data_IF_363339139284
#
_entry.id   IF_363339139284
#
_cell.length_a   1.000
_cell.length_b   1.000
_cell.length_c   1.000
_cell.angle_alpha   90.00
_cell.angle_beta   90.00
_cell.angle_gamma   90.00
#
_symmetry.space_group_name_H-M   'P 1'
#
loop_
_entity.id
_entity.type
_entity.pdbx_description
1 polymer ?
#
# COMPACT_ATOMS: atom_id res chain seq x y z
N UNK A 1 8.09 0.43 -0.83
CA UNK A 1 7.12 0.38 -1.85
C UNK A 1 6.47 1.55 -2.23
N UNK A 2 5.74 2.20 -0.82
CA UNK A 2 5.51 3.17 -0.52
C UNK A 2 5.96 4.54 -0.42
N UNK A 3 7.38 4.49 -1.33
CA UNK A 3 8.23 5.46 -1.16
C UNK A 3 8.46 6.61 0.56
N UNK A 4 7.75 5.81 1.76
CA UNK A 4 8.24 6.04 3.19
C UNK A 4 9.40 6.10 3.69
N UNK A 5 9.91 7.46 4.28
CA UNK A 5 11.35 7.56 5.76
C UNK A 5 10.67 7.15 6.14
N UNK A 6 11.63 6.60 6.81
CA UNK A 6 11.95 6.41 8.86
C UNK A 6 11.41 7.04 9.71
N UNK A 7 10.86 8.55 9.07
CA UNK A 7 9.78 9.39 9.82
C UNK A 7 8.58 9.65 8.61
N UNK A 8 7.46 9.58 9.51
CA UNK A 8 6.21 9.63 9.24
C UNK A 8 6.20 11.44 9.42
N UNK A 9 6.33 12.12 8.54
CA UNK A 9 6.17 13.50 8.79
C UNK A 9 4.37 13.62 8.75
N UNK A 10 3.93 13.89 10.00
CA UNK A 10 2.69 14.17 10.72
C UNK A 10 2.70 15.66 10.26
N UNK A 11 3.17 16.89 10.53
CA UNK A 11 3.19 17.77 10.12
C UNK A 11 4.72 19.03 9.67
N UNK A 12 4.87 19.84 9.67
CA UNK A 12 6.03 20.77 9.17
C UNK A 12 6.68 20.63 10.19
N UNK A 13 6.82 20.17 11.70
CA UNK A 13 7.08 20.53 13.15
C UNK A 13 7.34 18.76 13.55
N UNK A 14 6.59 18.13 13.43
CA UNK A 14 6.42 16.72 14.09
C UNK A 14 6.68 15.58 13.07
N UNK A 15 6.87 14.92 13.55
CA UNK A 15 6.85 13.10 12.49
C UNK A 15 6.88 12.16 13.76
N UNK A 16 6.70 11.08 13.00
CA UNK A 16 6.91 9.83 13.63
C UNK A 16 7.61 8.69 13.29
N UNK A 17 8.41 7.88 14.02
CA UNK A 17 9.17 6.69 13.25
C UNK A 17 8.35 5.80 13.38
N UNK A 18 8.44 5.24 11.53
CA UNK A 18 7.20 4.67 11.04
C UNK A 18 7.20 3.08 11.39
N UNK A 19 8.13 2.52 12.08
CA UNK A 19 8.51 1.09 12.82
C UNK A 19 7.44 1.33 14.15
N UNK A 20 7.62 2.37 14.83
CA UNK A 20 6.84 2.98 16.12
C UNK A 20 5.46 2.99 15.63
N UNK A 21 4.59 3.28 14.65
CA UNK A 21 3.48 3.37 13.77
C UNK A 21 3.42 2.19 13.48
N UNK A 22 4.21 0.88 13.38
CA UNK A 22 3.49 0.02 13.16
C UNK A 22 3.50 -1.31 14.20
N UNK A 23 4.31 -1.05 15.23
CA UNK A 23 4.57 -1.51 16.27
C UNK A 23 3.57 -1.65 17.09
N UNK A 24 3.61 0.04 17.38
CA UNK A 24 1.86 0.30 17.98
C UNK A 24 0.81 -0.48 17.58
N UNK A 25 0.07 -0.34 16.78
CA UNK A 25 -0.97 -0.83 15.93
C UNK A 25 -0.91 -2.44 16.09
N UNK A 26 0.03 -2.57 16.10
CA UNK A 26 0.18 -4.34 16.25
C UNK A 26 0.12 -4.96 17.63
N UNK A 27 1.03 -3.63 18.20
CA UNK A 27 0.75 -4.11 19.62
C UNK A 27 -0.89 -4.01 20.19
N UNK A 28 -1.45 -2.61 19.79
CA UNK A 28 -2.88 -2.55 20.35
C UNK A 28 -3.59 -3.92 19.92
N UNK A 29 -3.67 -4.24 18.82
CA UNK A 29 -4.48 -5.32 18.13
C UNK A 29 -4.37 -6.36 18.73
N UNK A 30 -2.89 -7.01 19.08
CA UNK A 30 -2.32 -8.30 20.03
C UNK A 30 -3.12 -8.28 21.21
N UNK A 31 -3.29 -7.30 21.72
CA UNK A 31 -3.55 -6.98 23.47
C UNK A 31 -5.15 -6.89 23.00
N UNK A 32 -5.65 -6.10 22.55
CA UNK A 32 -7.47 -6.99 22.48
C UNK A 32 -7.71 -7.80 21.59
N UNK A 33 -7.17 -8.16 20.41
CA UNK A 33 -7.36 -9.53 19.83
C UNK A 33 -7.20 -11.18 21.30
N UNK A 34 -6.22 -10.55 22.06
CA UNK A 34 -5.95 -11.27 23.41
C UNK A 34 -7.71 -11.64 24.07
N UNK A 35 -7.87 -10.37 24.44
CA UNK A 35 -9.48 -10.86 25.25
C UNK A 35 -10.56 -10.94 24.46
N UNK A 36 -10.46 -10.91 23.24
CA UNK A 36 -11.61 -11.62 22.28
C UNK A 36 -11.53 -12.60 22.48
N UNK A 37 -10.09 -13.57 21.62
CA UNK A 37 -9.99 -15.03 21.55
C UNK A 37 -10.13 -15.93 22.59
N UNK A 38 -10.04 -15.11 23.78
CA UNK A 38 -9.66 -15.96 25.07
C UNK A 38 -11.24 -16.07 25.59
N UNK A 39 -11.58 -15.01 24.86
CA UNK A 39 -13.54 -14.95 25.66
C UNK A 39 -14.54 -15.71 24.43
N UNK A 40 -14.17 -16.23 23.56
CA UNK A 40 -14.48 -17.10 22.22
C UNK A 40 -13.93 -18.48 22.76
N UNK A 41 -13.01 -18.66 22.69
CA UNK A 41 -12.37 -19.67 23.03
C UNK A 41 -12.98 -20.68 24.38
N UNK A 42 -13.77 -19.46 25.23
CA UNK A 42 -14.02 -20.18 26.53
C UNK A 42 -15.87 -20.36 26.22
N UNK A 43 -16.58 -19.72 25.26
CA UNK A 43 -17.83 -20.35 25.00
C UNK A 43 -17.66 -21.46 23.62
N UNK A 44 -16.72 -21.57 23.32
CA UNK A 44 -16.48 -23.28 22.28
C UNK A 44 -15.98 -24.08 23.08
N UNK A 45 -15.77 -23.91 24.33
CA UNK A 45 -15.94 -25.30 25.37
C UNK A 45 -17.30 -25.67 25.54
N UNK A 46 -18.01 -24.70 25.84
CA UNK A 46 -19.77 -25.00 26.30
C UNK A 46 -20.72 -25.35 25.29
N UNK A 47 -20.33 -24.39 24.35
CA UNK A 47 -21.46 -24.21 23.23
C UNK A 47 -20.90 -24.67 21.73
N UNK A 48 -21.22 -25.39 21.23
CA UNK A 48 -20.90 -25.19 18.99
C UNK A 48 -20.43 -24.27 18.88
N UNK A 49 -19.58 -24.25 17.89
CA UNK A 49 -19.58 -22.50 17.29
C UNK A 49 -20.09 -21.62 17.08
N UNK A 50 -21.56 -22.24 16.22
CA UNK A 50 -22.70 -20.92 16.22
C UNK A 50 -23.35 -20.59 17.24
N UNK A 51 -23.38 -21.36 18.29
CA UNK A 51 -24.31 -20.54 19.44
C UNK A 51 -22.95 -19.99 20.10
N UNK A 52 -21.83 -20.29 20.41
CA UNK A 52 -20.96 -19.73 20.91
C UNK A 52 -20.35 -18.17 20.59
N UNK A 53 -20.61 -18.29 18.60
CA UNK A 53 -20.16 -16.97 17.98
C UNK A 53 -21.78 -15.91 18.22
N UNK A 54 -22.70 -16.05 18.18
CA UNK A 54 -24.18 -15.21 18.80
C UNK A 54 -23.87 -15.14 20.60
N UNK A 55 -23.54 -15.90 21.29
CA UNK A 55 -23.62 -15.83 22.49
C UNK A 55 -22.00 -14.48 22.43
N UNK A 56 -21.25 -14.85 22.25
CA UNK A 56 -19.65 -13.50 22.15
C UNK A 56 -20.34 -12.86 21.29
N UNK A 57 -21.07 -12.50 20.02
CA UNK A 57 -21.48 -11.31 19.43
C UNK A 57 -22.20 -10.84 20.27
N UNK A 58 -23.65 -11.05 21.40
CA UNK A 58 -24.88 -10.32 21.47
C UNK A 58 -24.81 -10.59 23.13
N UNK A 59 -24.26 -11.29 23.86
CA UNK A 59 -23.78 -11.72 24.97
C UNK A 59 -22.55 -11.38 25.82
N UNK A 60 -21.40 -12.40 25.11
CA UNK A 60 -19.50 -12.11 25.63
C UNK A 60 -19.00 -10.62 25.72
N UNK A 61 -19.60 -9.64 25.14
CA UNK A 61 -19.24 -8.44 25.69
C UNK A 61 -19.95 -7.67 26.60
N UNK A 62 -20.99 -8.65 27.43
CA UNK A 62 -21.85 -7.68 28.05
C UNK A 62 -21.78 -8.10 29.56
N UNK A 63 -20.89 -9.35 29.74
CA UNK A 63 -20.49 -9.84 31.15
C UNK A 63 -19.08 -8.88 32.00
N UNK A 64 -18.32 -8.35 31.25
CA UNK A 64 -17.39 -7.90 31.92
C UNK A 64 -17.02 -6.14 31.92
N UNK A 65 -16.43 -5.79 33.25
CA UNK A 65 -16.30 -3.94 33.10
C UNK A 65 -16.44 -3.36 32.34
N UNK A 66 -15.44 -4.11 31.44
CA UNK A 66 -15.64 -3.44 29.28
C UNK A 66 -16.68 -3.52 28.52
N UNK A 67 -17.42 -3.68 28.92
CA UNK A 67 -18.99 -4.04 28.08
C UNK A 67 -19.10 -3.77 26.89
N UNK A 68 -18.72 -2.91 26.45
CA UNK A 68 -19.40 -1.87 25.39
C UNK A 68 -18.20 -2.22 24.13
N UNK A 69 -19.12 -2.29 22.66
CA UNK A 69 -18.26 -1.83 21.60
C UNK A 69 -17.56 -0.69 21.55
N UNK A 70 -17.75 0.13 22.52
CA UNK A 70 -16.92 1.41 22.81
C UNK A 70 -16.47 1.94 24.16
N UNK A 71 -15.01 1.38 24.79
CA UNK A 71 -14.74 2.31 25.46
C UNK A 71 -14.49 3.57 25.74
N UNK A 72 -14.83 4.56 26.71
CA UNK A 72 -14.71 5.49 26.69
C UNK A 72 -13.57 5.70 27.81
N UNK A 73 -12.20 6.55 27.56
CA UNK A 73 -10.69 6.76 28.01
C UNK A 73 -10.78 8.56 27.55
N UNK A 74 -10.03 9.27 28.89
CA UNK A 74 -9.12 10.30 28.56
C UNK A 74 -8.08 10.02 27.79
N UNK A 75 -7.87 11.01 26.68
CA UNK A 75 -6.70 11.22 26.11
C UNK A 75 -5.49 10.61 27.18
N UNK A 76 -4.90 11.70 27.84
CA UNK A 76 -4.25 11.02 28.58
C UNK A 76 -3.88 9.96 29.16
N UNK A 77 -5.26 8.69 29.63
CA UNK A 77 -5.30 7.47 30.19
C UNK A 77 -4.88 6.68 28.90
N UNK A 78 -5.37 6.75 27.78
CA UNK A 78 -4.89 6.06 26.58
C UNK A 78 -3.39 5.77 26.16
N UNK A 79 -2.87 7.38 26.26
CA UNK A 79 -1.28 7.16 26.03
C UNK A 79 -0.33 6.53 26.98
N UNK A 80 -0.84 6.68 28.06
CA UNK A 80 -0.40 5.81 29.31
C UNK A 80 -0.72 4.34 29.81
N UNK A 81 -1.88 3.91 29.18
CA UNK A 81 -2.01 2.49 28.83
C UNK A 81 -0.96 1.36 27.81
N UNK A 82 -0.52 2.40 26.73
CA UNK A 82 0.53 1.51 26.20
C UNK A 82 1.77 1.62 27.08
N UNK A 83 1.74 2.33 27.73
CA UNK A 83 3.41 2.15 28.93
C UNK A 83 3.09 0.61 29.98
N UNK A 84 1.69 1.02 30.36
CA UNK A 84 2.00 -0.29 31.49
C UNK A 84 2.01 -1.57 31.15
N UNK A 85 2.55 -1.79 29.61
CA UNK A 85 2.54 -3.08 29.04
C UNK A 85 4.40 -2.96 28.43
N UNK A 86 4.97 -2.78 28.96
CA UNK A 86 6.73 -2.71 28.03
C UNK A 86 7.05 -2.18 26.84
N UNK A 87 6.00 -1.33 25.96
CA UNK A 87 5.46 -0.74 24.84
C UNK A 87 6.87 0.78 25.18
N UNK A 88 7.85 0.30 25.24
CA UNK A 88 9.01 1.76 25.18
C UNK A 88 8.79 2.86 23.94
N UNK A 89 7.78 3.70 24.13
CA UNK A 89 8.23 4.71 23.59
C UNK A 89 8.24 6.10 24.35
N UNK A 90 9.04 7.16 24.03
CA UNK A 90 8.71 8.73 23.81
C UNK A 90 7.06 9.14 24.34
N UNK A 91 7.50 10.37 25.42
CA UNK A 91 6.34 11.03 25.52
C UNK A 91 5.58 11.42 23.86
N UNK A 92 6.47 12.04 23.05
CA UNK A 92 6.31 12.98 22.34
C UNK A 92 5.75 11.88 21.31
N UNK A 93 6.48 10.71 21.11
CA UNK A 93 5.93 9.54 20.05
C UNK A 93 4.77 8.84 20.14
N UNK A 94 4.31 8.86 21.90
CA UNK A 94 2.76 8.39 21.91
C UNK A 94 1.83 9.22 21.75
N UNK A 95 1.74 10.77 21.89
CA UNK A 95 1.50 11.70 21.38
C UNK A 95 1.11 11.54 19.82
N UNK A 96 2.12 11.06 18.99
CA UNK A 96 1.84 11.76 17.78
C UNK A 96 1.33 9.78 16.95
N UNK A 97 1.61 8.83 18.05
CA UNK A 97 0.99 7.64 17.37
C UNK A 97 -0.95 7.66 17.55
N UNK A 98 -0.89 8.17 18.41
CA UNK A 98 -2.07 9.14 18.89
C UNK A 98 -2.56 9.40 18.15
N UNK A 99 -2.28 10.56 17.79
CA UNK A 99 -2.59 11.36 16.50
C UNK A 99 -2.41 10.41 15.06
N UNK A 100 -2.01 9.66 15.17
CA UNK A 100 -2.23 9.33 13.42
C UNK A 100 -3.22 8.40 12.86
N UNK A 101 -3.66 7.69 14.65
CA UNK A 101 -4.61 6.57 14.53
C UNK A 101 -6.22 7.07 15.05
N UNK A 102 -5.84 8.41 15.21
CA UNK A 102 -7.30 9.05 15.85
C UNK A 102 -7.93 9.92 14.41
N UNK A 103 -9.53 9.85 14.68
CA UNK A 103 -10.27 10.93 13.78
C UNK A 103 -10.89 11.49 14.98
N UNK A 104 -10.75 13.00 15.26
CA UNK A 104 -11.15 13.66 15.99
C UNK A 104 -12.67 14.10 15.25
N UNK A 105 -13.79 13.85 15.91
CA UNK A 105 -15.42 14.19 15.16
C UNK A 105 -15.39 15.81 15.55
N UNK A 106 -14.89 16.48 15.88
CA UNK A 106 -15.02 17.70 15.75
C UNK A 106 -14.44 18.24 14.04
N UNK A 107 -13.22 17.57 13.57
CA UNK A 107 -13.38 17.53 11.70
C UNK A 107 -14.23 17.05 11.30
N UNK A 108 -15.37 16.16 11.85
CA UNK A 108 -15.97 15.62 10.89
C UNK A 108 -17.32 17.08 10.30
N UNK A 109 -17.37 17.88 11.24
CA UNK A 109 -18.46 19.67 10.66
C UNK A 109 -17.65 19.92 9.69
N UNK A 110 -16.40 20.00 9.80
CA UNK A 110 -15.34 21.05 9.09
C UNK A 110 -14.72 20.61 7.48
N UNK A 111 -15.31 19.29 7.26
CA UNK A 111 -15.01 18.75 5.89
C UNK A 111 -15.79 18.63 5.57
N UNK A 112 -15.89 20.07 3.75
CA UNK A 112 -16.36 19.91 2.93
C UNK A 112 -16.16 18.05 2.25
N UNK A 113 -15.42 17.57 2.73
CA UNK A 113 -14.99 16.14 2.27
C UNK A 113 -15.67 14.76 1.83
N UNK A 114 -15.74 14.58 1.11
CA UNK A 114 -16.47 13.45 0.64
C UNK A 114 -16.32 12.10 1.41
N UNK A 115 -15.03 11.78 2.00
CA UNK A 115 -14.46 10.53 2.51
C UNK A 115 -13.97 10.73 3.80
N UNK A 116 -15.16 10.13 4.69
CA UNK A 116 -14.68 9.88 6.33
C UNK A 116 -13.48 8.78 6.39
N UNK A 117 -12.29 8.65 7.01
CA UNK A 117 -11.70 8.03 6.84
C UNK A 117 -12.52 6.49 7.68
N UNK A 118 -12.28 5.40 7.12
CA UNK A 118 -12.68 3.67 7.31
C UNK A 118 -12.25 3.77 8.81
N UNK A 119 -12.97 3.28 9.80
CA UNK A 119 -12.56 2.79 10.95
C UNK A 119 -11.72 1.96 11.63
N UNK A 120 -11.32 1.31 10.47
CA UNK A 120 -9.74 0.83 10.23
C UNK A 120 -8.93 1.22 9.93
N UNK A 121 -8.88 2.75 9.37
CA UNK A 121 -7.95 3.17 9.01
C UNK A 121 -7.40 4.33 10.27
N UNK A 122 -8.65 4.81 11.12
CA UNK A 122 -8.69 5.53 12.46
C UNK A 122 -9.39 4.93 13.49
N UNK A 123 -8.84 3.61 13.94
CA UNK A 123 -9.55 2.83 15.04
C UNK A 123 -9.97 3.53 16.02
N UNK A 124 -9.42 4.76 16.53
CA UNK A 124 -9.41 5.79 17.84
C UNK A 124 -10.91 7.05 16.88
N UNK A 125 -11.41 7.34 18.08
CA UNK A 125 -12.39 7.99 17.63
C UNK A 125 -12.31 9.38 18.92
N UNK A 126 -11.73 10.67 18.79
CA UNK A 126 -11.98 11.61 19.66
C UNK A 126 -13.13 12.36 19.79
N UNK A 127 -13.45 12.88 20.70
CA UNK A 127 -14.64 13.69 21.41
C UNK A 127 -14.14 14.38 22.46
N UNK A 128 -13.81 15.82 22.09
CA UNK A 128 -13.28 17.06 23.36
C UNK A 128 -11.71 16.07 23.69
N UNK A 129 -11.43 15.94 24.88
CA UNK A 129 -10.77 15.43 26.07
C UNK A 129 -10.84 14.02 25.72
N UNK A 130 -11.66 13.35 25.22
CA UNK A 130 -11.99 11.58 25.40
C UNK A 130 -12.11 10.82 24.05
N UNK A 131 -11.37 9.88 24.36
CA UNK A 131 -10.91 8.67 23.00
C UNK A 131 -12.47 7.81 23.51
N UNK A 132 -13.01 7.77 21.94
CA UNK A 132 -13.91 6.14 22.24
C UNK A 132 -12.78 5.38 21.11
N UNK A 133 -12.75 4.22 21.95
CA UNK A 133 -11.72 2.96 21.40
C UNK A 133 -12.98 2.01 21.61
N UNK A 134 -12.96 1.32 20.23
CA UNK A 134 -13.58 -0.10 20.27
C UNK A 134 -13.14 -1.13 20.09
N UNK A 135 -12.90 -2.04 21.11
CA UNK A 135 -12.01 -3.15 21.52
C UNK A 135 -11.78 -4.09 20.52
N UNK A 136 -13.39 -4.23 19.69
CA UNK A 136 -13.83 -5.15 18.78
C UNK A 136 -12.76 -5.01 17.29
N UNK A 137 -12.96 -3.74 17.41
CA UNK A 137 -12.18 -3.39 15.80
C UNK A 137 -10.58 -3.05 15.96
N UNK A 138 -10.01 -2.79 17.29
CA UNK A 138 -8.87 -2.71 17.46
C UNK A 138 -8.70 -4.38 17.13
N UNK A 139 -9.14 -5.46 18.09
CA UNK A 139 -8.27 -6.95 17.89
C UNK A 139 -8.41 -7.88 16.52
N UNK A 140 -9.65 -7.20 15.53
CA UNK A 140 -9.76 -7.59 14.31
C UNK A 140 -9.09 -6.49 13.19
N UNK A 141 -7.92 -5.72 13.58
CA UNK A 141 -7.17 -4.78 13.11
C UNK A 141 -7.22 -5.64 11.50
N UNK A 142 -7.22 -5.27 10.74
CA UNK A 142 -6.52 -5.67 9.19
C UNK A 142 -4.77 -4.57 9.56
N UNK A 143 -3.90 -4.95 9.44
CA UNK A 143 -2.57 -4.18 9.09
C UNK A 143 -2.40 -3.25 8.15
N UNK A 144 -2.73 -3.87 6.72
CA UNK A 144 -2.95 -3.10 5.78
C UNK A 144 -3.65 -1.51 5.83
N UNK A 145 -5.26 -2.09 6.37
CA UNK A 145 -6.40 -0.91 6.50
C UNK A 145 -5.42 -0.12 7.44
N UNK A 146 -4.96 -0.55 8.49
CA UNK A 146 -4.90 0.70 9.71
C UNK A 146 -3.94 1.28 9.31
N UNK A 147 -2.53 0.86 8.88
CA UNK A 147 -1.36 1.46 8.14
C UNK A 147 -1.46 1.93 6.98
N UNK A 148 -1.38 1.13 5.74
CA UNK A 148 -1.03 1.32 4.97
C UNK A 148 -1.94 2.53 4.10
N UNK A 149 -3.36 1.55 4.27
CA UNK A 149 -4.45 2.53 3.60
C UNK A 149 -5.16 3.90 4.53
N UNK A 150 -4.40 3.75 6.10
CA UNK A 150 -4.89 5.38 6.36
C UNK A 150 -3.20 6.53 6.30
N UNK A 151 -2.41 5.67 6.17
CA UNK A 151 -1.30 5.94 5.05
C UNK A 151 -1.27 6.91 3.75
N UNK A 152 -2.07 5.92 2.69
CA UNK A 152 -2.16 6.55 1.61
C UNK A 152 -3.08 7.49 1.17
N UNK A 153 -5.05 6.63 1.99
CA UNK A 153 -5.75 7.54 1.53
C UNK A 153 -6.06 8.66 2.43
N UNK A 154 -5.58 8.50 3.97
CA UNK A 154 -5.75 9.60 4.85
C UNK A 154 -4.71 10.71 4.83
N UNK A 155 -3.67 10.17 5.26
CA UNK A 155 -2.48 10.74 5.69
C UNK A 155 -1.95 11.26 4.67
N UNK A 156 -1.67 10.79 3.57
CA UNK A 156 -1.09 11.68 1.92
C UNK A 156 -1.80 12.53 1.64
N UNK A 157 -3.34 12.16 1.81
CA UNK A 157 -4.20 13.20 1.07
C UNK A 157 -4.21 14.45 1.59
N UNK A 158 -3.93 14.37 3.06
CA UNK A 158 -4.10 15.57 4.22
C UNK A 158 -2.63 16.42 3.87
N UNK A 159 -1.63 16.09 3.54
CA UNK A 159 -0.26 16.38 3.22
C UNK A 159 0.19 16.84 2.49
N UNK A 160 1.29 17.52 1.76
CA UNK A 160 1.82 18.35 1.39
C UNK A 160 3.32 17.13 0.92
N UNK A 161 3.28 16.18 1.37
CA UNK A 161 4.39 14.64 1.15
C UNK A 161 4.23 14.27 0.13
N UNK A 162 2.76 14.10 -0.47
CA UNK A 162 2.44 13.00 -1.19
C UNK A 162 3.71 12.64 -2.51
N UNK A 163 3.44 14.08 -3.27
CA UNK A 163 4.63 13.65 -4.39
C UNK A 163 5.99 13.14 -3.95
N UNK A 164 6.55 13.89 -2.97
CA UNK A 164 7.58 13.36 -2.52
C UNK A 164 7.86 11.88 -2.45
N UNK A 165 7.08 11.30 -1.62
CA UNK A 165 6.33 9.91 -1.33
C UNK A 165 6.96 9.18 -2.68
N UNK A 166 5.84 9.89 -3.48
CA UNK A 166 5.72 8.62 -5.00
C UNK A 166 7.02 8.52 -5.91
N UNK A 167 7.54 9.98 -5.60
CA UNK A 167 9.17 9.93 -6.36
C UNK A 167 9.74 9.30 -5.83
N UNK A 168 10.03 8.97 -4.43
CA UNK A 168 10.80 8.37 -3.87
C UNK A 168 10.51 6.58 -3.75
N UNK A 169 9.23 6.04 -4.03
CA UNK A 169 8.91 4.42 -5.16
C UNK A 169 9.41 4.53 -6.57
N UNK A 170 9.72 5.55 -6.99
CA UNK A 170 9.87 5.81 -8.33
C UNK A 170 11.38 5.29 -8.33
N UNK A 171 12.31 6.20 -7.66
CA UNK A 171 13.35 5.91 -7.32
C UNK A 171 14.00 4.99 -6.79
N UNK A 172 13.12 3.92 -6.08
CA UNK A 172 13.99 2.83 -5.35
C UNK A 172 13.70 1.54 -6.30
N UNK A 173 12.51 1.97 -7.69
CA UNK A 173 12.20 0.87 -8.40
C UNK A 173 13.43 0.88 -9.51
N UNK A 174 14.06 1.84 -9.74
CA UNK A 174 15.15 2.56 -10.30
C UNK A 174 16.15 2.31 -9.94
N UNK A 175 16.94 1.89 -8.99
CA UNK A 175 17.91 1.55 -8.32
C UNK A 175 17.56 0.18 -8.68
N UNK A 176 16.53 -0.79 -8.57
CA UNK A 176 16.67 -2.22 -8.12
C UNK A 176 16.92 -2.33 -9.90
N UNK A 177 16.55 -1.98 -10.72
CA UNK A 177 16.45 -2.27 -12.08
C UNK A 177 18.14 -2.54 -12.65
N UNK A 178 18.67 -0.87 -12.10
CA UNK A 178 19.97 -0.80 -11.95
C UNK A 178 20.73 -1.62 -12.04
N UNK A 179 20.49 -2.24 -10.20
CA UNK A 179 21.44 -3.73 -9.30
C UNK A 179 21.14 -4.03 -10.56
N UNK A 180 20.39 -4.90 -11.12
CA UNK A 180 20.64 -5.58 -12.25
C UNK A 180 21.30 -5.43 -13.94
N UNK A 181 21.86 -4.53 -13.81
CA UNK A 181 22.48 -4.11 -15.18
C UNK A 181 21.45 -3.49 -16.26
N UNK A 182 19.88 -2.95 -15.09
CA UNK A 182 19.09 -2.41 -17.17
C UNK A 182 19.72 -0.92 -16.87
N UNK A 183 19.60 -0.70 -17.90
CA UNK A 183 19.54 1.07 -18.61
C UNK A 183 18.29 1.50 -18.04
N UNK A 184 18.33 2.11 -16.87
CA UNK A 184 16.94 2.42 -16.73
C UNK A 184 16.85 4.12 -16.32
N UNK A 185 15.70 4.69 -16.78
CA UNK A 185 15.20 6.35 -16.49
C UNK A 185 14.03 6.19 -15.98
N UNK A 186 14.12 6.94 -15.14
CA UNK A 186 12.78 7.69 -14.01
C UNK A 186 11.84 8.66 -14.90
N UNK A 187 10.87 8.96 -14.93
CA UNK A 187 10.75 10.39 -15.31
C UNK A 187 11.05 10.88 -17.35
N UNK A 188 11.24 9.91 -17.82
CA UNK A 188 11.58 10.24 -19.04
C UNK A 188 10.80 10.75 -19.87
N UNK A 189 10.83 11.51 -20.52
CA UNK A 189 9.96 12.37 -21.61
C UNK A 189 10.34 11.95 -22.73
N UNK A 190 9.35 11.33 -23.43
CA UNK A 190 9.73 11.16 -25.06
C UNK A 190 9.94 12.28 -25.87
N UNK A 191 10.81 11.98 -26.85
CA UNK A 191 11.12 12.97 -27.87
C UNK A 191 9.80 13.24 -28.91
N UNK A 192 9.26 14.39 -28.84
CA UNK A 192 7.70 14.64 -29.50
C UNK A 192 6.68 14.38 -28.49
N UNK A 193 7.22 14.01 -27.07
CA UNK A 193 5.43 13.96 -25.95
C UNK A 193 4.71 15.33 -25.63
N UNK A 194 5.64 16.68 -26.08
CA UNK A 194 4.79 17.85 -25.61
C UNK A 194 3.40 17.88 -26.89
N UNK A 195 3.73 17.67 -27.99
CA UNK A 195 3.37 17.60 -28.90
C UNK A 195 2.13 16.74 -29.28
N UNK A 196 1.81 15.72 -28.32
CA UNK A 196 0.74 14.72 -28.43
C UNK A 196 -0.06 15.02 -27.11
N UNK A 197 0.80 15.84 -26.03
CA UNK A 197 -0.01 16.13 -24.69
C UNK A 197 0.45 14.51 -23.81
N UNK A 198 1.33 14.19 -23.84
CA UNK A 198 1.71 12.87 -23.40
C UNK A 198 2.75 13.66 -22.05
N UNK A 199 2.90 12.92 -20.60
CA UNK A 199 3.14 12.80 -19.72
C UNK A 199 4.48 12.63 -19.68
N UNK A 200 5.12 12.21 -18.98
CA UNK A 200 6.66 11.51 -18.61
C UNK A 200 6.27 9.81 -18.26
N UNK A 201 7.44 9.46 -18.68
CA UNK A 201 7.00 7.51 -18.50
C UNK A 201 7.98 7.64 -16.87
N UNK A 202 6.93 7.34 -16.21
CA UNK A 202 7.33 7.16 -14.55
C UNK A 202 8.50 6.39 -14.77
N UNK A 203 9.05 5.17 -15.21
CA UNK A 203 10.07 3.64 -15.64
C UNK A 203 10.54 3.54 -16.92
N UNK A 204 11.40 4.00 -17.58
CA UNK A 204 11.47 3.35 -18.72
C UNK A 204 13.03 2.78 -18.88
N UNK A 205 12.97 1.25 -19.14
CA UNK A 205 14.27 0.42 -18.92
C UNK A 205 14.68 -0.17 -20.01
N UNK A 206 15.24 -0.39 -20.17
CA UNK A 206 16.24 -1.62 -21.45
C UNK A 206 17.74 -2.72 -20.85
N UNK A 207 17.20 -4.16 -21.27
CA UNK A 207 18.50 -4.75 -21.55
C UNK A 207 18.56 -6.30 -22.13
N UNK A 208 19.39 -6.05 -22.82
CA UNK A 208 19.06 -7.33 -23.39
C UNK A 208 18.30 -6.74 -25.04
N UNK A 209 17.34 -7.65 -25.56
CA UNK A 209 16.30 -7.24 -26.49
C UNK A 209 15.25 -6.55 -26.23
N UNK A 210 15.23 -6.53 -24.99
CA UNK A 210 14.15 -5.53 -24.43
C UNK A 210 13.96 -4.37 -23.71
N UNK A 211 12.75 -3.81 -24.02
CA UNK A 211 12.20 -2.37 -23.81
C UNK A 211 11.32 -2.39 -22.74
N UNK A 212 11.50 -2.17 -21.30
CA UNK A 212 10.20 -2.28 -20.88
C UNK A 212 9.72 -0.72 -20.54
N UNK A 213 8.63 -0.49 -20.05
CA UNK A 213 7.65 0.91 -19.98
C UNK A 213 6.81 0.82 -19.04
N UNK A 214 6.70 1.29 -17.94
CA UNK A 214 5.91 0.90 -16.72
C UNK A 214 5.68 2.55 -16.41
N UNK A 215 4.20 2.21 -16.31
CA UNK A 215 3.22 2.95 -15.34
C UNK A 215 3.12 2.70 -14.14
N UNK A 216 3.57 3.96 -13.15
CA UNK A 216 3.46 3.64 -11.63
C UNK A 216 2.37 4.07 -10.77
N UNK A 217 1.50 3.23 -10.00
CA UNK A 217 0.52 3.84 -9.15
C UNK A 217 0.45 3.65 -7.40
N UNK A 218 0.34 4.72 -6.89
CA UNK A 218 0.45 4.38 -5.88
C UNK A 218 -0.66 5.00 -5.09
N UNK A 219 -1.28 3.23 -4.62
CA UNK A 219 -2.86 3.40 -4.49
C UNK A 219 -2.78 2.29 -2.96
N UNK A 220 -4.03 2.08 -2.60
CA UNK A 220 -4.63 1.77 -1.19
C UNK A 220 -5.24 0.32 -1.23
N UNK A 221 -5.40 -0.50 -0.28
CA UNK A 221 -6.58 -1.72 -1.12
C UNK A 221 -7.59 -0.94 -0.97
N UNK A 222 -9.10 -1.31 -1.37
CA UNK A 222 -10.19 -1.15 -1.13
C UNK A 222 -11.30 -2.49 -0.62
N UNK A 223 -11.84 -0.96 0.47
CA UNK A 223 -12.68 -1.86 1.22
C UNK A 223 -14.53 -2.23 0.79
N UNK A 224 -14.95 -0.98 -0.19
CA UNK A 224 -15.88 -0.92 -0.53
C UNK A 224 -16.06 -1.38 -2.41
N UNK A 225 -17.14 -2.24 -2.93
CA UNK A 225 -17.63 -2.31 -4.16
C UNK A 225 -17.36 -1.33 -4.89
N UNK A 226 -17.68 0.39 -4.62
CA UNK A 226 -17.68 1.05 -5.13
C UNK A 226 -16.32 1.57 -5.59
N UNK A 227 -15.47 1.35 -4.34
CA UNK A 227 -14.21 2.22 -4.50
C UNK A 227 -13.06 0.92 -5.33
N UNK A 228 -13.28 -0.34 -5.60
CA UNK A 228 -12.89 -1.09 -6.26
C UNK A 228 -13.51 -0.88 -7.22
N UNK A 229 -15.25 -0.63 -7.94
CA UNK A 229 -14.73 -0.23 -9.33
C UNK A 229 -14.32 1.27 -9.44
N UNK A 230 -14.48 1.65 -9.20
CA UNK A 230 -13.93 3.43 -9.23
C UNK A 230 -12.16 3.23 -9.94
N UNK A 231 -11.64 1.75 -8.90
CA UNK A 231 -10.40 1.91 -9.13
C UNK A 231 -9.73 1.86 -10.49
N UNK A 232 -10.77 0.23 -10.42
CA UNK A 232 -10.68 -0.34 -12.11
C UNK A 232 -11.11 0.80 -13.16
N UNK A 233 -12.24 1.39 -13.21
CA UNK A 233 -12.69 1.82 -14.24
C UNK A 233 -11.95 3.38 -14.38
N UNK A 234 -11.16 4.08 -13.40
CA UNK A 234 -11.17 5.45 -13.27
C UNK A 234 -9.42 5.34 -13.31
N UNK A 235 -8.70 4.10 -12.31
CA UNK A 235 -7.19 4.34 -12.27
C UNK A 235 -6.68 3.05 -13.40
N UNK A 236 -6.71 1.98 -13.25
CA UNK A 236 -6.14 1.01 -14.22
C UNK A 236 -6.51 1.10 -15.77
N UNK A 237 -7.89 1.75 -16.04
CA UNK A 237 -8.40 1.95 -17.46
C UNK A 237 -7.14 2.97 -18.24
N UNK A 238 -7.01 4.29 -16.94
CA UNK A 238 -6.27 5.53 -17.40
C UNK A 238 -4.91 4.95 -17.23
N UNK A 239 -4.38 4.31 -16.19
CA UNK A 239 -2.92 3.95 -16.90
C UNK A 239 -2.77 2.80 -17.71
N UNK A 240 -3.70 2.08 -18.42
CA UNK A 240 -3.26 1.39 -19.93
C UNK A 240 -3.66 2.53 -20.91
N UNK A 241 -4.67 3.25 -20.77
CA UNK A 241 -4.67 4.76 -21.94
C UNK A 241 -3.28 5.29 -21.85
N UNK A 242 -2.86 6.10 -21.00
CA UNK A 242 -1.68 6.54 -21.07
C UNK A 242 -0.40 5.83 -21.62
N UNK A 243 -0.44 4.41 -21.28
CA UNK A 243 0.68 3.36 -21.65
C UNK A 243 0.30 2.70 -23.48
N UNK A 244 -0.98 3.18 -23.81
CA UNK A 244 -1.31 2.92 -24.91
C UNK A 244 -0.84 4.43 -26.31
N UNK A 245 -1.24 5.75 -25.58
CA UNK A 245 -0.85 6.40 -26.05
C UNK A 245 1.00 6.57 -26.70
N UNK A 246 1.51 6.13 -24.99
CA UNK A 246 2.81 6.20 -25.56
C UNK A 246 3.34 5.07 -26.28
N UNK A 247 2.69 4.10 -26.53
CA UNK A 247 3.30 2.82 -26.78
C UNK A 247 3.05 3.56 -28.28
N UNK A 248 2.49 3.92 -29.39
CA UNK A 248 2.34 4.54 -30.46
C UNK A 248 3.15 5.33 -30.93
N UNK A 249 3.40 6.46 -29.67
CA UNK A 249 5.13 7.24 -30.18
C UNK A 249 6.19 6.49 -30.14
N UNK A 250 6.19 5.65 -29.04
CA UNK A 250 7.59 4.54 -29.08
C UNK A 250 7.68 3.83 -30.84
N UNK A 251 6.66 3.19 -30.66
CA UNK A 251 6.72 2.59 -31.99
C UNK A 251 6.68 3.85 -33.37
N UNK A 252 6.84 4.84 -33.48
CA UNK A 252 7.10 5.70 -34.48
C UNK A 252 8.71 5.83 -34.38
N UNK A 253 8.73 6.14 -33.18
CA UNK A 253 10.13 6.93 -32.93
C UNK A 253 11.23 5.69 -33.28
N UNK A 254 11.22 4.14 -33.40
CA UNK A 254 11.66 2.83 -33.52
C UNK A 254 11.53 2.98 -34.82
N UNK A 255 10.44 3.20 -35.57
CA UNK A 255 9.82 2.92 -37.03
C UNK A 255 10.96 4.18 -37.66
N UNK A 256 10.59 5.40 -37.28
CA UNK A 256 11.69 6.53 -37.86
C UNK A 256 13.09 6.62 -37.55
N UNK A 257 13.30 5.56 -37.00
CA UNK A 257 15.37 5.37 -36.53
C UNK A 257 15.39 6.65 -35.82
N UNK A 258 14.73 7.34 -34.83
CA UNK A 258 15.03 8.49 -33.95
C UNK A 258 16.67 7.96 -33.49
N UNK A 259 17.58 9.20 -33.48
CA UNK A 259 18.82 8.99 -33.26
C UNK A 259 19.17 9.02 -31.98
N UNK A 260 18.17 9.89 -30.91
CA UNK A 260 18.03 10.45 -29.44
C UNK A 260 17.36 9.05 -28.54
N UNK A 261 16.32 8.68 -29.08
CA UNK A 261 16.27 7.47 -28.77
C UNK A 261 16.94 6.44 -28.46
N UNK A 262 17.26 6.08 -30.03
CA UNK A 262 18.18 4.70 -30.55
C UNK A 262 19.64 5.01 -29.24
N UNK A 263 20.89 5.75 -29.11
CA UNK A 263 21.13 6.12 -28.83
C UNK A 263 21.08 5.81 -26.65
N UNK A 264 19.75 6.26 -26.29
CA UNK A 264 19.95 5.74 -24.76
C UNK A 264 19.45 4.58 -25.00
N UNK A 265 18.27 3.68 -26.20
CA UNK A 265 17.55 2.51 -25.33
C UNK A 265 18.33 1.65 -26.46
N UNK A 266 18.60 1.64 -27.38
CA UNK A 266 18.91 0.77 -28.44
C UNK A 266 17.50 0.96 -29.78
N UNK A 267 17.56 -0.43 -30.56
CA UNK A 267 16.68 -0.84 -31.33
C UNK A 267 16.25 -1.84 -30.62
N UNK A 268 15.09 -2.20 -29.79
CA UNK A 268 14.80 -3.51 -28.88
C UNK A 268 14.02 -4.33 -29.96
N UNK A 269 13.94 -5.26 -29.83
CA UNK A 269 13.28 -6.27 -30.11
C UNK A 269 12.21 -6.57 -29.49
N UNK A 270 11.93 -6.67 -28.63
CA UNK A 270 10.67 -7.04 -27.90
C UNK A 270 10.21 -5.69 -26.91
N UNK A 271 8.75 -5.11 -26.12
CA UNK A 271 8.69 -4.22 -25.69
C UNK A 271 7.58 -4.65 -24.53
N UNK A 272 7.39 -4.44 -23.73
CA UNK A 272 6.96 -4.90 -22.38
C UNK A 272 6.09 -4.16 -21.85
N UNK A 273 4.89 -3.49 -21.52
CA UNK A 273 4.40 -2.56 -20.99
C UNK A 273 3.31 -2.95 -19.97
N UNK A 274 3.83 -2.32 -18.62
CA UNK A 274 2.92 -3.08 -17.16
C UNK A 274 2.54 -1.53 -16.40
N UNK A 275 1.96 -1.64 -16.01
CA UNK A 275 0.85 -1.16 -14.76
C UNK A 275 1.62 -1.44 -13.68
N UNK A 276 2.15 -0.89 -13.06
CA UNK A 276 2.86 -1.08 -11.69
C UNK A 276 1.88 -0.39 -10.55
N UNK A 277 1.01 -1.51 -9.85
CA UNK A 277 0.36 -0.05 -8.64
C UNK A 277 0.98 -1.05 -7.30
N UNK A 278 0.93 -0.20 -6.12
CA UNK A 278 1.24 -0.30 -4.66
C UNK A 278 0.29 -1.51 -3.55
N UNK A 279 -1.05 -1.82 -4.78
CA UNK A 279 -2.13 -2.74 -4.35
C UNK A 279 -1.95 -3.84 -5.14
N UNK A 280 -2.49 -5.14 -4.58
CA UNK A 280 -2.08 -6.53 -5.21
C UNK A 280 -3.32 -6.72 -5.98
N UNK A 281 -4.84 -5.58 -5.59
CA UNK A 281 -6.42 -5.62 -6.41
C UNK A 281 -5.86 -5.67 -8.06
N UNK A 282 -6.57 -6.64 -8.69
CA UNK A 282 -6.25 -6.87 -9.89
C UNK A 282 -4.88 -7.63 -10.48
N UNK A 283 -4.33 -8.18 -9.74
CA UNK A 283 -2.72 -8.70 -9.99
C UNK A 283 -3.26 -9.53 -11.31
N UNK A 284 -2.21 -9.55 -12.33
CA UNK A 284 -2.39 -10.23 -13.29
C UNK A 284 -3.36 -9.82 -14.44
N UNK A 285 -4.15 -9.11 -14.25
CA UNK A 285 -5.36 -8.90 -14.72
C UNK A 285 -4.86 -8.19 -16.26
N UNK A 286 -5.67 -8.17 -17.43
CA UNK A 286 -5.02 -7.64 -18.10
C UNK A 286 -5.73 -5.91 -18.48
N UNK A 287 -5.25 -4.81 -19.20
CA UNK A 287 -6.30 -3.65 -19.31
C UNK A 287 -5.61 -3.17 -20.80
N UNK A 288 -6.73 -3.41 -21.36
CA UNK A 288 -6.05 -3.42 -22.70
C UNK A 288 -5.47 -4.61 -23.31
N UNK A 289 -4.22 -3.88 -23.53
CA UNK A 289 -2.83 -4.72 -23.85
C UNK A 289 -1.95 -4.92 -23.12
N UNK A 290 -2.29 -3.94 -21.48
CA UNK A 290 -1.23 -3.92 -20.61
C UNK A 290 -1.70 -4.74 -19.37
N UNK A 291 -0.39 -5.18 -18.47
CA UNK A 291 -0.67 -6.13 -18.02
C UNK A 291 0.08 -5.53 -16.51
N UNK A 292 -1.53 -5.52 -15.73
CA UNK A 292 -1.09 -5.02 -14.30
C UNK A 292 -0.05 -6.30 -13.29
N UNK A 293 0.58 -5.45 -12.96
CA UNK A 293 1.59 -6.42 -11.51
C UNK A 293 1.84 -5.49 -10.17
N UNK A 294 1.86 -6.26 -8.77
CA UNK A 294 1.86 -5.28 -8.33
C UNK A 294 3.33 -5.31 -7.54
N UNK A 295 4.10 -3.46 -7.65
CA UNK A 295 4.65 -3.12 -6.72
C UNK A 295 5.91 -4.65 -5.91
N UNK A 296 4.98 -4.97 -4.79
CA UNK A 296 5.30 -6.01 -4.40
C UNK A 296 5.71 -7.35 -4.56
N UNK A 297 5.47 -8.00 -5.75
CA UNK A 297 5.65 -8.96 -6.64
C UNK A 297 6.88 -8.66 -7.42
N UNK A 298 6.86 -7.32 -7.99
CA UNK A 298 7.90 -6.76 -8.91
C UNK A 298 9.25 -6.82 -8.16
N UNK A 299 9.07 -6.26 -7.06
CA UNK A 299 10.40 -6.01 -5.89
C UNK A 299 11.06 -7.37 -5.93
N UNK A 300 10.03 -8.28 -5.48
CA UNK A 300 10.55 -9.58 -5.20
C UNK A 300 10.94 -10.44 -6.87
N UNK A 301 10.61 -10.05 -7.68
CA UNK A 301 11.26 -10.51 -8.59
C UNK A 301 12.22 -9.94 -9.34
N UNK A 302 12.48 -8.82 -8.86
CA UNK A 302 13.96 -7.55 -9.07
C UNK A 302 14.83 -8.25 -8.08
N UNK A 303 14.39 -9.51 -7.36
CA UNK A 303 15.61 -9.98 -6.21
C UNK A 303 16.18 -11.07 -6.92
N UNK A 304 17.57 -10.45 -7.97
CA UNK A 304 18.45 -11.50 -8.80
C UNK A 304 19.06 -12.44 -8.08
N UNK A 305 19.14 -12.52 -6.93
CA UNK A 305 20.07 -13.77 -6.33
C UNK A 305 18.98 -15.03 -5.50
N UNK A 306 17.51 -14.80 -5.83
CA UNK A 306 16.37 -15.44 -5.46
C UNK A 306 16.51 -16.75 -5.97
N UNK A 307 16.95 -17.72 -5.92
CA UNK A 307 17.26 -19.32 -6.57
C UNK A 307 16.22 -19.81 -7.04
N UNK A 308 14.81 -19.59 -6.54
CA UNK A 308 13.92 -20.14 -6.63
C UNK A 308 13.12 -19.36 -7.59
N UNK A 309 13.42 -17.96 -8.00
CA UNK A 309 12.93 -17.44 -9.27
C UNK A 309 14.08 -17.82 -10.82
N UNK A 310 15.45 -18.06 -10.06
CA UNK A 310 16.56 -17.66 -10.72
C UNK A 310 17.44 -18.23 -10.56
N UNK A 311 17.47 -19.32 -10.72
CA UNK A 311 18.53 -20.93 -10.45
C UNK A 311 19.85 -20.96 -11.03
N UNK A 312 19.86 -20.53 -12.02
CA UNK A 312 21.29 -20.34 -12.83
C UNK A 312 21.38 -18.65 -12.66
N UNK A 313 20.91 -17.70 -11.98
CA UNK A 313 21.32 -16.45 -11.54
C UNK A 313 19.78 -15.73 -12.59
N UNK A 314 20.16 -14.61 -12.45
CA UNK A 314 18.94 -13.76 -13.25
C UNK A 314 19.39 -13.45 -14.87
N UNK A 315 17.97 -14.20 -15.41
CA UNK A 315 17.82 -13.07 -16.77
C UNK A 315 16.90 -12.73 -17.45
N UNK A 316 16.46 -12.19 -18.41
CA UNK A 316 15.54 -11.23 -18.86
C UNK A 316 14.55 -11.78 -19.08
N UNK A 317 14.66 -12.82 -19.69
CA UNK A 317 13.68 -14.51 -20.28
C UNK A 317 13.40 -15.03 -19.02
N UNK A 318 13.68 -15.02 -17.98
CA UNK A 318 13.52 -15.59 -16.77
C UNK A 318 12.53 -14.77 -15.79
N UNK A 319 13.09 -13.60 -15.89
CA UNK A 319 12.13 -12.54 -15.16
C UNK A 319 10.72 -12.02 -15.87
N UNK A 320 10.58 -12.34 -17.33
CA UNK A 320 9.37 -12.15 -18.02
C UNK A 320 8.52 -13.23 -17.59
N UNK A 321 9.20 -14.75 -18.03
CA UNK A 321 8.97 -16.02 -17.81
C UNK A 321 7.58 -16.04 -16.32
N UNK A 322 8.84 -15.61 -15.05
CA UNK A 322 8.31 -15.71 -13.67
C UNK A 322 7.01 -14.45 -13.59
N UNK A 323 7.29 -13.16 -14.22
CA UNK A 323 5.72 -12.29 -13.77
C UNK A 323 4.70 -13.28 -15.04
N UNK A 324 4.78 -13.70 -16.21
CA UNK A 324 3.63 -14.02 -17.12
C UNK A 324 2.89 -15.52 -16.38
N UNK A 325 3.94 -16.46 -15.75
CA UNK A 325 3.23 -17.44 -15.09
C UNK A 325 2.82 -17.22 -13.43
N UNK A 326 2.58 -16.20 -13.18
CA UNK A 326 2.32 -15.78 -11.91
C UNK A 326 3.35 -15.99 -11.11
N UNK A 327 4.41 -16.48 -11.18
CA UNK A 327 5.70 -17.45 -10.11
C UNK A 327 5.29 -17.06 -9.17
N UNK A 328 5.33 -15.79 -8.84
CA UNK A 328 5.89 -15.04 -7.27
C UNK A 328 4.28 -15.65 -6.11
N UNK A 329 3.15 -15.54 -6.87
CA UNK A 329 1.79 -16.14 -5.94
C UNK A 329 1.96 -17.67 -6.28
N UNK A 330 2.00 -18.33 -7.08
CA UNK A 330 2.64 -19.90 -6.74
C UNK A 330 3.13 -20.08 -5.96
N UNK A 331 4.03 -19.76 -5.55
CA UNK A 331 4.72 -20.24 -4.43
C UNK A 331 4.16 -19.65 -2.81
N UNK A 332 3.31 -19.11 -2.69
CA UNK A 332 2.62 -19.36 -1.48
C UNK A 332 1.02 -20.35 -1.83
N UNK A 333 0.70 -20.86 -2.91
CA UNK A 333 -0.56 -21.68 -3.06
C UNK A 333 0.00 -23.35 -2.88
N UNK A 334 0.90 -23.76 -2.94
CA UNK A 334 1.87 -24.96 -3.22
C UNK A 334 2.27 -25.29 -2.23
N UNK A 335 2.44 -24.05 -0.62
CA UNK A 335 2.72 -24.57 0.49
C UNK A 335 1.79 -24.46 1.09
#
# INVERSE_FOLDING_TARGET
IYGCDNQLKINDITSLPKDKAIESICFLSSLYKKYFVSEYVSLLEKHQWKDALNIFIFNGMYERKQRFPIVIKQQYTFANEMNDVNFTVSESDRENIESFYTFDLKEFNNTNEEKLPNIFEKPLLKLDDLVLIMPFILGSQNLFTSIINNLLSVYFKRTKYRKEEVQQSENYLLKLFQKLNFKAIANYELPFSKDYDLGDIDLICTKDDYLFVLELKSTYIRTSFENIWNYKSNVLRKASSQLNKRKRLIDMLIKDNNQEFNELFGVPKNIVYLIIDTSFEFDHEMFDENLKISMFELINLLNGDNKEFYPNGFSTELFLQNINNEKYWQTYIDN
#
